data_IF_526768485439
#
_entry.id   IF_526768485439
#
_cell.length_a   1.000
_cell.length_b   1.000
_cell.length_c   1.000
_cell.angle_alpha   90.00
_cell.angle_beta   90.00
_cell.angle_gamma   90.00
#
_symmetry.space_group_name_H-M   'P 1'
#
loop_
_entity.id
_entity.type
_entity.pdbx_description
1 polymer ?
#
# COMPACT_ATOMS: atom_id res chain seq x y z
N UNK A 1 -30.59 -51.01 -47.07
CA UNK A 1 -29.90 -50.89 -45.81
C UNK A 1 -30.71 -49.74 -44.63
N UNK A 2 -32.11 -50.04 -44.54
CA UNK A 2 -32.25 -50.59 -43.18
C UNK A 2 -31.58 -50.63 -42.29
N UNK A 3 -32.39 -50.08 -40.97
CA UNK A 3 -31.95 -50.67 -39.60
C UNK A 3 -30.47 -49.39 -38.43
N UNK A 4 -31.12 -48.39 -37.33
CA UNK A 4 -31.45 -48.57 -36.50
C UNK A 4 -31.07 -49.19 -35.16
N UNK A 5 -30.88 -48.31 -34.47
CA UNK A 5 -30.38 -48.60 -33.11
C UNK A 5 -29.29 -48.87 -31.82
N UNK A 6 -28.44 -48.33 -31.46
CA UNK A 6 -28.60 -48.49 -30.18
C UNK A 6 -28.08 -46.79 -29.15
N UNK A 7 -29.39 -46.73 -28.52
CA UNK A 7 -29.53 -46.18 -27.24
C UNK A 7 -28.57 -46.71 -26.08
N UNK A 8 -27.75 -45.98 -25.53
CA UNK A 8 -27.53 -46.29 -23.84
C UNK A 8 -27.45 -45.24 -23.09
N UNK A 9 -28.29 -44.75 -22.84
CA UNK A 9 -28.48 -43.94 -21.59
C UNK A 9 -28.21 -44.86 -19.98
N UNK A 10 -27.05 -44.02 -19.56
CA UNK A 10 -26.48 -44.13 -17.92
C UNK A 10 -27.13 -42.50 -17.54
N UNK A 11 -27.87 -42.52 -16.52
CA UNK A 11 -27.68 -41.21 -15.21
C UNK A 11 -27.13 -41.80 -13.93
N UNK A 12 -27.27 -40.64 -13.51
CA UNK A 12 -26.34 -41.09 -11.66
C UNK A 12 -24.81 -40.30 -11.87
N UNK A 13 -24.14 -39.43 -10.79
CA UNK A 13 -25.09 -38.98 -9.77
C UNK A 13 -24.49 -37.74 -9.50
N UNK A 14 -24.84 -36.24 -9.19
CA UNK A 14 -24.70 -36.03 -7.76
C UNK A 14 -23.14 -34.99 -7.58
N UNK A 15 -23.51 -34.05 -6.85
CA UNK A 15 -22.00 -33.02 -6.59
C UNK A 15 -21.43 -33.90 -5.33
N UNK A 16 -20.41 -32.50 -5.06
CA UNK A 16 -20.29 -32.58 -3.45
C UNK A 16 -18.59 -32.13 -3.17
N UNK A 17 -18.72 -30.70 -3.15
CA UNK A 17 -17.64 -30.51 -2.10
C UNK A 17 -16.22 -31.07 -1.80
N UNK A 18 -14.39 -30.32 -1.94
CA UNK A 18 -13.95 -29.82 -1.25
C UNK A 18 -12.96 -31.06 -0.77
N UNK A 19 -11.92 -31.35 -0.67
CA UNK A 19 -10.67 -30.92 0.00
C UNK A 19 -9.11 -31.60 -0.55
N UNK A 20 -7.96 -31.27 -0.34
CA UNK A 20 -6.98 -31.38 0.23
C UNK A 20 -6.09 -32.74 -0.36
N UNK A 21 -4.93 -32.36 -0.75
CA UNK A 21 -3.72 -33.06 -0.50
C UNK A 21 -2.51 -32.27 -0.60
N UNK A 22 -1.94 -31.20 0.40
CA UNK A 22 -0.89 -31.96 1.47
C UNK A 22 -0.12 -32.83 0.86
N UNK A 23 1.45 -32.12 0.98
CA UNK A 23 2.56 -32.75 0.83
C UNK A 23 3.80 -31.97 0.10
N UNK A 24 4.46 -31.43 0.22
CA UNK A 24 5.47 -31.31 1.23
C UNK A 24 5.84 -29.66 1.79
N UNK A 25 5.98 -29.49 2.65
CA UNK A 25 6.58 -27.96 3.26
C UNK A 25 6.56 -28.02 5.40
N UNK A 26 6.19 -29.25 5.65
CA UNK A 26 6.33 -28.85 7.13
C UNK A 26 7.50 -29.07 7.59
N UNK A 27 8.74 -28.38 7.67
CA UNK A 27 9.86 -28.58 8.04
C UNK A 27 10.95 -27.40 7.85
N UNK A 28 10.67 -26.45 7.16
CA UNK A 28 11.61 -25.05 7.35
C UNK A 28 10.75 -23.91 8.22
N UNK A 29 9.09 -24.41 8.73
CA UNK A 29 8.18 -23.19 9.59
C UNK A 29 8.22 -23.10 10.53
N UNK A 30 8.66 -24.15 11.78
CA UNK A 30 9.17 -24.47 13.26
C UNK A 30 10.28 -23.98 13.48
N UNK A 31 11.43 -23.47 12.97
CA UNK A 31 13.15 -22.53 13.30
C UNK A 31 12.60 -21.26 13.05
N UNK A 32 11.82 -20.46 12.37
CA UNK A 32 11.41 -19.01 12.30
C UNK A 32 10.13 -18.51 13.23
N UNK A 33 9.66 -19.32 14.06
CA UNK A 33 8.65 -18.85 15.13
C UNK A 33 9.08 -18.77 16.30
N UNK A 34 10.23 -19.05 16.62
CA UNK A 34 10.96 -18.52 17.83
C UNK A 34 12.24 -17.41 18.09
N UNK A 35 12.23 -16.72 16.71
CA UNK A 35 13.32 -15.42 16.79
C UNK A 35 12.56 -14.53 16.59
N UNK A 36 10.99 -14.19 16.41
CA UNK A 36 10.14 -13.10 16.41
C UNK A 36 9.64 -11.79 17.12
N UNK A 37 10.55 -12.79 18.75
CA UNK A 37 9.47 -11.94 20.06
C UNK A 37 10.74 -11.14 19.93
N UNK A 38 11.43 -10.43 19.39
CA UNK A 38 12.77 -9.11 19.72
C UNK A 38 12.58 -8.24 19.04
N UNK A 39 12.25 -8.04 17.91
CA UNK A 39 12.40 -7.41 16.90
C UNK A 39 11.38 -5.57 17.40
N UNK A 40 10.73 -5.48 18.22
CA UNK A 40 9.87 -4.37 19.05
C UNK A 40 11.19 -3.53 19.73
N UNK A 41 12.01 -4.22 20.16
CA UNK A 41 13.63 -3.66 20.64
C UNK A 41 14.63 -2.87 19.56
N UNK A 42 14.47 -3.25 18.55
CA UNK A 42 15.55 -2.79 17.12
C UNK A 42 15.21 -1.12 16.85
N UNK A 43 16.00 -0.43 16.91
CA UNK A 43 15.61 0.99 16.02
C UNK A 43 16.01 0.66 14.74
N UNK A 44 14.95 1.86 14.22
CA UNK A 44 15.54 1.45 12.17
C UNK A 44 16.35 3.23 12.51
N UNK A 45 17.51 2.77 11.93
CA UNK A 45 19.02 3.31 11.34
C UNK A 45 18.73 4.20 10.22
N UNK A 46 17.51 3.81 9.46
CA UNK A 46 16.82 4.96 8.51
C UNK A 46 16.63 6.34 8.60
N UNK A 47 17.08 7.29 7.66
CA UNK A 47 17.00 8.52 7.75
C UNK A 47 15.23 9.14 7.68
N UNK A 48 14.52 9.29 8.98
CA UNK A 48 12.64 10.01 8.87
C UNK A 48 12.74 11.22 8.35
N UNK A 49 12.64 11.80 7.64
CA UNK A 49 12.58 13.09 7.17
C UNK A 49 11.25 13.62 7.97
N UNK A 50 11.79 14.56 8.62
CA UNK A 50 10.43 15.47 9.44
C UNK A 50 9.21 15.47 8.90
N UNK A 51 9.07 16.12 7.61
CA UNK A 51 7.49 16.27 6.69
C UNK A 51 7.64 14.62 6.63
N UNK A 52 7.68 13.74 7.42
CA UNK A 52 6.73 12.18 7.25
C UNK A 52 6.06 12.10 8.37
N UNK A 53 6.09 12.94 9.03
CA UNK A 53 5.67 12.47 10.47
C UNK A 53 3.91 12.63 10.94
N UNK A 54 3.24 13.49 9.67
CA UNK A 54 2.23 14.01 9.47
C UNK A 54 1.44 13.38 8.20
N UNK A 55 2.18 13.01 7.05
CA UNK A 55 2.57 12.77 5.57
C UNK A 55 0.95 11.64 5.40
N UNK A 56 0.48 12.23 4.47
CA UNK A 56 -0.17 10.78 3.31
C UNK A 56 -0.09 10.85 2.16
N UNK A 57 0.14 9.21 2.07
CA UNK A 57 0.66 8.74 0.28
C UNK A 57 -0.74 9.14 -0.15
N UNK A 58 -0.66 9.45 -1.41
CA UNK A 58 -1.49 9.96 -2.97
C UNK A 58 -0.73 8.73 -4.03
N UNK A 59 -1.30 7.41 -3.94
CA UNK A 59 -0.75 6.69 -5.67
C UNK A 59 -1.43 7.32 -6.28
N UNK A 60 -0.56 7.10 -7.74
CA UNK A 60 -0.52 8.27 -8.56
C UNK A 60 -0.37 7.10 -10.11
N UNK A 61 -1.62 6.57 -10.94
CA UNK A 61 -1.76 6.27 -11.73
C UNK A 61 -1.89 7.13 -13.12
N UNK A 62 -0.40 7.56 -13.77
CA UNK A 62 -0.63 8.68 -14.77
C UNK A 62 -1.22 8.43 -15.92
N UNK A 63 -0.95 7.08 -16.04
CA UNK A 63 -1.92 6.65 -17.38
C UNK A 63 -3.30 6.84 -17.57
N UNK A 64 -3.84 6.26 -16.11
CA UNK A 64 -5.05 6.36 -15.63
C UNK A 64 -6.17 7.29 -15.51
N UNK A 65 -4.96 8.78 -14.99
CA UNK A 65 -5.30 10.12 -14.41
C UNK A 65 -6.16 10.81 -14.98
N UNK A 66 -6.10 11.03 -16.37
CA UNK A 66 -6.58 12.05 -17.26
C UNK A 66 -6.61 11.10 -18.60
N UNK A 67 -7.81 11.77 -19.72
CA UNK A 67 -7.70 11.49 -21.07
C UNK A 67 -6.14 11.26 -21.65
N UNK A 68 -5.52 12.10 -21.48
CA UNK A 68 -4.25 12.50 -22.31
C UNK A 68 -3.21 11.32 -21.46
N UNK A 69 -3.16 10.93 -20.50
CA UNK A 69 -2.51 10.40 -19.69
C UNK A 69 -1.18 10.86 -19.91
N UNK A 70 -0.83 12.09 -19.54
CA UNK A 70 0.98 12.19 -19.31
C UNK A 70 0.75 12.99 -18.18
N UNK A 71 1.91 13.54 -17.53
CA UNK A 71 2.32 15.02 -17.09
C UNK A 71 1.91 16.01 -16.94
N UNK A 72 2.19 16.29 -17.80
CA UNK A 72 1.85 17.66 -18.13
C UNK A 72 -0.38 17.85 -18.21
N UNK A 73 -0.83 17.02 -18.21
CA UNK A 73 -2.02 16.83 -17.98
C UNK A 73 -2.39 16.76 -16.35
N UNK A 74 -2.19 15.43 -15.96
CA UNK A 74 -2.02 15.32 -14.41
C UNK A 74 -1.46 16.62 -13.22
N UNK A 75 -0.26 17.81 -13.97
CA UNK A 75 0.15 18.64 -13.33
C UNK A 75 -1.00 19.59 -13.04
N UNK A 76 -1.84 19.68 -13.45
CA UNK A 76 -3.09 20.42 -13.34
C UNK A 76 -4.35 20.13 -12.19
N UNK A 77 -3.99 18.64 -11.95
CA UNK A 77 -4.49 18.16 -10.74
C UNK A 77 -4.07 18.50 -9.64
N UNK A 78 -2.57 18.64 -9.61
CA UNK A 78 -1.96 19.44 -8.21
C UNK A 78 -2.58 20.27 -7.14
N UNK A 79 -3.24 21.35 -7.57
CA UNK A 79 -4.35 22.53 -7.21
C UNK A 79 -5.06 21.39 -6.40
N UNK A 80 -6.02 20.57 -6.61
CA UNK A 80 -7.19 19.72 -6.18
C UNK A 80 -6.53 18.85 -5.23
N UNK A 81 -5.25 18.28 -5.02
CA UNK A 81 -4.59 17.63 -4.56
C UNK A 81 -4.07 18.03 -2.91
N UNK A 82 -3.78 19.25 -3.57
CA UNK A 82 -3.35 20.51 -2.26
C UNK A 82 -4.13 20.59 -1.37
N UNK A 83 -5.68 20.67 -2.48
CA UNK A 83 -6.91 21.10 -1.47
C UNK A 83 -7.22 19.98 -0.53
N UNK A 84 -6.89 18.70 -1.03
CA UNK A 84 -7.25 17.16 -0.47
C UNK A 84 -6.34 17.29 1.03
N UNK A 85 -5.08 17.68 0.70
CA UNK A 85 -4.63 17.86 1.64
C UNK A 85 -3.23 16.50 1.56
N UNK A 86 -3.29 15.65 0.79
CA UNK A 86 -1.90 14.78 0.82
C UNK A 86 -0.50 15.77 0.91
N UNK A 87 0.28 14.73 1.05
CA UNK A 87 1.95 15.09 1.40
C UNK A 87 2.52 14.47 0.17
N UNK A 88 2.52 12.95 -0.29
CA UNK A 88 3.06 12.25 -0.87
C UNK A 88 2.55 11.96 -2.06
N UNK A 89 3.15 12.38 -3.32
CA UNK A 89 2.79 11.77 -4.78
C UNK A 89 3.86 10.90 -4.84
N UNK A 90 3.06 9.37 -4.39
CA UNK A 90 3.94 8.15 -5.09
C UNK A 90 3.23 7.72 -6.66
N UNK A 91 4.44 8.08 -7.90
CA UNK A 91 3.70 7.72 -9.28
C UNK A 91 4.45 6.55 -9.44
N UNK A 92 3.65 6.03 -10.21
CA UNK A 92 3.71 4.46 -10.41
C UNK A 92 4.38 4.58 -11.55
N UNK A 93 5.30 3.56 -12.24
CA UNK A 93 6.04 3.35 -13.09
C UNK A 93 6.49 4.26 -14.02
N UNK A 94 7.68 4.84 -14.84
CA UNK A 94 7.47 6.28 -15.67
C UNK A 94 8.50 5.71 -16.74
N UNK A 95 8.90 4.49 -16.24
CA UNK A 95 10.09 4.09 -17.96
C UNK A 95 9.43 3.51 -18.77
N UNK A 96 9.90 3.75 -19.85
CA UNK A 96 9.76 2.75 -21.01
C UNK A 96 9.24 1.12 -20.97
N UNK A 97 8.18 1.05 -21.58
CA UNK A 97 7.85 -0.30 -21.04
C UNK A 97 8.11 -1.27 -22.28
N UNK A 98 8.65 -2.22 -21.95
CA UNK A 98 9.02 -3.43 -23.09
C UNK A 98 7.81 -3.62 -24.10
N UNK A 99 8.29 -4.12 -25.22
CA UNK A 99 7.85 -4.50 -26.21
C UNK A 99 7.81 -6.08 -26.22
N UNK A 100 8.77 -6.60 -26.31
CA UNK A 100 9.27 -7.99 -26.13
C UNK A 100 8.17 -8.55 -25.09
N UNK A 101 7.74 -9.80 -25.25
CA UNK A 101 6.56 -10.73 -24.58
C UNK A 101 5.25 -9.72 -23.65
N UNK A 102 4.90 -8.27 -24.82
CA UNK A 102 3.90 -7.36 -24.13
C UNK A 102 2.99 -8.33 -23.47
N UNK A 103 2.59 -7.99 -22.86
CA UNK A 103 0.54 -8.18 -22.16
C UNK A 103 0.06 -6.84 -22.34
N UNK A 104 -1.51 -7.41 -23.11
CA UNK A 104 -2.04 -6.08 -23.71
C UNK A 104 -1.53 -5.19 -24.38
N UNK A 105 -1.83 -4.31 -25.00
CA UNK A 105 -1.68 -3.01 -26.18
C UNK A 105 -0.18 -2.34 -25.38
N UNK A 106 -0.70 -1.94 -24.53
CA UNK A 106 0.26 -0.71 -23.54
C UNK A 106 1.41 -1.29 -22.62
N UNK A 107 1.58 -3.03 -22.11
CA UNK A 107 2.00 -3.44 -21.24
C UNK A 107 2.14 -3.42 -19.92
N UNK A 108 2.40 -3.97 -19.28
CA UNK A 108 2.48 -3.97 -17.86
C UNK A 108 4.09 -2.65 -17.29
N UNK A 109 3.42 -1.55 -16.50
CA UNK A 109 4.37 -0.25 -16.02
C UNK A 109 5.48 -1.04 -15.74
N UNK A 110 5.60 -2.33 -15.12
CA UNK A 110 6.89 -3.19 -14.10
C UNK A 110 7.36 -3.74 -15.15
N UNK A 111 7.66 -4.39 -16.56
CA UNK A 111 8.19 -4.41 -17.45
C UNK A 111 9.06 -3.17 -17.70
N UNK A 112 10.06 -2.59 -17.51
CA UNK A 112 10.82 -1.76 -17.59
C UNK A 112 12.41 -1.86 -18.48
N UNK A 113 12.38 -1.43 -19.74
CA UNK A 113 12.72 -1.39 -21.05
C UNK A 113 14.14 -0.66 -20.49
N UNK A 114 14.31 0.78 -19.79
CA UNK A 114 15.08 1.53 -19.64
C UNK A 114 15.02 2.48 -18.51
N UNK A 115 15.65 2.01 -17.42
CA UNK A 115 15.77 2.76 -16.02
C UNK A 115 15.97 4.18 -15.64
N UNK A 116 16.54 4.49 -17.03
CA UNK A 116 17.22 5.96 -16.88
C UNK A 116 16.08 6.97 -18.10
N UNK A 117 15.23 5.98 -18.58
CA UNK A 117 14.24 6.59 -19.70
C UNK A 117 12.81 7.41 -19.02
N UNK A 118 12.07 8.34 -19.64
CA UNK A 118 10.99 8.27 -19.42
C UNK A 118 9.79 7.81 -20.45
N UNK A 119 9.12 6.99 -20.17
CA UNK A 119 7.94 6.71 -21.34
C UNK A 119 7.52 7.56 -21.94
N UNK A 120 7.79 7.61 -23.25
CA UNK A 120 6.87 8.65 -24.14
C UNK A 120 5.60 8.97 -24.22
N UNK A 121 5.02 7.62 -23.61
CA UNK A 121 3.76 7.75 -23.52
C UNK A 121 2.91 8.94 -22.30
N UNK A 122 4.05 8.93 -21.13
CA UNK A 122 3.74 10.36 -20.14
C UNK A 122 4.50 11.61 -20.93
N UNK A 123 5.55 11.91 -21.39
CA UNK A 123 5.69 12.94 -21.77
C UNK A 123 7.61 12.33 -22.16
N UNK A 124 8.13 13.63 -21.39
CA UNK A 124 10.31 13.39 -21.09
C UNK A 124 10.79 13.80 -20.04
N UNK A 125 11.97 13.86 -20.35
CA UNK A 125 12.38 13.96 -19.01
C UNK A 125 12.17 15.41 -18.29
N UNK A 126 12.16 16.59 -19.19
CA UNK A 126 12.15 17.61 -19.19
C UNK A 126 10.54 18.04 -18.44
N UNK A 127 9.80 17.44 -18.68
CA UNK A 127 8.28 17.44 -18.31
C UNK A 127 7.86 16.85 -17.11
N UNK A 128 8.75 15.44 -16.77
CA UNK A 128 8.57 15.01 -15.29
C UNK A 128 9.69 16.21 -14.59
N UNK A 129 10.54 16.59 -15.09
CA UNK A 129 11.18 17.63 -13.84
C UNK A 129 10.62 18.93 -13.96
N UNK A 130 9.35 18.94 -14.67
CA UNK A 130 8.95 20.25 -14.33
C UNK A 130 7.49 19.64 -13.46
N UNK A 131 7.09 18.83 -13.78
CA UNK A 131 5.81 18.33 -12.60
C UNK A 131 6.63 17.52 -10.93
N UNK A 132 8.07 17.54 -11.03
CA UNK A 132 8.57 17.77 -9.77
C UNK A 132 8.70 18.94 -9.13
N UNK A 133 8.96 19.84 -9.65
CA UNK A 133 9.04 20.94 -9.55
C UNK A 133 7.83 21.80 -8.81
N UNK A 134 6.85 21.88 -9.97
CA UNK A 134 5.91 22.41 -9.55
C UNK A 134 5.23 21.34 -8.25
N UNK A 135 5.24 20.24 -7.92
CA UNK A 135 5.18 19.55 -6.64
C UNK A 135 5.63 20.04 -5.79
N UNK A 136 7.05 20.23 -6.08
CA UNK A 136 7.61 20.79 -4.96
C UNK A 136 7.39 22.56 -4.17
N UNK A 137 6.96 23.40 -5.37
CA UNK A 137 6.56 24.57 -5.34
C UNK A 137 5.41 24.45 -3.87
N UNK A 138 4.13 23.76 -4.63
CA UNK A 138 2.83 23.30 -3.81
C UNK A 138 3.48 22.44 -2.26
N UNK A 139 4.20 22.00 -2.30
CA UNK A 139 4.70 21.11 -0.67
C UNK A 139 4.70 19.92 -0.41
N UNK A 140 4.34 19.42 -2.14
CA UNK A 140 4.37 18.10 -2.54
C UNK A 140 5.79 17.23 -1.77
N UNK A 141 6.30 15.54 -1.77
CA UNK A 141 6.97 15.10 -1.94
C UNK A 141 7.12 14.18 -3.01
N UNK A 142 7.73 13.62 -3.70
CA UNK A 142 7.72 12.66 -5.09
C UNK A 142 8.18 11.69 -4.69
N UNK A 143 7.71 10.03 -4.62
CA UNK A 143 8.02 9.21 -4.67
C UNK A 143 7.80 8.38 -6.30
N UNK A 144 9.05 8.06 -6.72
CA UNK A 144 9.39 6.72 -7.86
C UNK A 144 9.00 5.82 -7.56
N UNK A 145 7.81 5.38 -8.29
CA UNK A 145 7.98 3.60 -7.90
C UNK A 145 8.89 2.82 -8.92
N UNK A 146 10.32 2.15 -7.94
CA UNK A 146 11.37 1.31 -8.55
C UNK A 146 11.16 -0.36 -8.62
N UNK A 147 11.22 -0.41 -9.72
CA UNK A 147 11.44 -1.96 -9.81
C UNK A 147 12.68 -2.61 -9.86
N UNK A 148 13.26 -3.19 -8.91
CA UNK A 148 14.89 -3.49 -8.64
C UNK A 148 14.81 -5.11 -9.22
N UNK A 149 13.42 -5.86 -9.06
CA UNK A 149 14.02 -7.09 -9.02
C UNK A 149 13.88 -8.11 -10.09
N UNK A 150 13.58 -7.21 -11.69
CA UNK A 150 13.75 -7.99 -12.82
C UNK A 150 13.45 -6.63 -13.98
N UNK A 151 13.63 -6.66 -15.19
CA UNK A 151 13.49 -5.98 -16.31
C UNK A 151 12.30 -6.68 -17.23
N UNK A 152 11.61 -5.63 -18.24
CA UNK A 152 11.84 -6.57 -19.44
C UNK A 152 12.24 -6.93 -20.41
N UNK A 153 11.88 -7.63 -21.41
CA UNK A 153 12.54 -8.60 -22.16
C UNK A 153 13.54 -8.13 -23.13
N UNK A 154 13.11 -6.90 -23.24
CA UNK A 154 14.26 -5.96 -24.74
C UNK A 154 14.96 -4.72 -23.80
N UNK A 155 14.53 -5.22 -22.63
CA UNK A 155 16.19 -4.39 -22.07
C UNK A 155 17.40 -4.16 -22.50
N UNK A 156 18.22 -2.90 -22.76
CA UNK A 156 19.22 -3.32 -23.18
C UNK A 156 20.85 -4.34 -22.24
N UNK A 157 20.09 -4.28 -21.38
CA UNK A 157 20.88 -5.49 -20.35
C UNK A 157 20.85 -6.76 -20.83
N UNK A 158 19.94 -7.59 -21.31
CA UNK A 158 19.68 -8.89 -21.84
C UNK A 158 20.63 -8.75 -22.73
N UNK A 159 20.89 -8.13 -23.71
CA UNK A 159 22.21 -8.27 -24.57
C UNK A 159 23.01 -7.72 -24.52
N UNK A 160 23.21 -6.66 -23.79
CA UNK A 160 24.94 -6.49 -23.09
C UNK A 160 25.14 -6.86 -22.13
N UNK A 161 24.78 -7.34 -21.31
CA UNK A 161 24.85 -8.20 -20.06
C UNK A 161 24.21 -9.46 -19.33
N UNK A 162 23.78 -10.83 -20.64
CA UNK A 162 23.13 -11.54 -20.05
C UNK A 162 23.84 -12.41 -18.88
N UNK A 163 24.77 -12.18 -18.30
CA UNK A 163 24.84 -12.67 -17.06
C UNK A 163 24.36 -11.91 -15.55
N UNK A 164 24.30 -10.76 -15.90
CA UNK A 164 23.48 -9.93 -14.88
C UNK A 164 21.30 -10.36 -14.92
N UNK A 165 21.66 -11.18 -15.16
CA UNK A 165 20.10 -12.34 -14.84
C UNK A 165 19.95 -13.81 -14.40
N UNK A 166 19.23 -14.04 -13.62
CA UNK A 166 18.86 -15.53 -13.52
C UNK A 166 18.58 -16.61 -14.89
N UNK A 167 19.91 -17.43 -14.46
CA UNK A 167 19.55 -18.51 -15.81
C UNK A 167 19.14 -19.99 -15.71
N UNK A 168 18.61 -20.78 -16.39
CA UNK A 168 18.59 -22.21 -15.76
C UNK A 168 19.71 -22.76 -16.45
N UNK A 169 19.75 -24.34 -16.02
CA UNK A 169 20.48 -24.75 -16.50
C UNK A 169 21.59 -25.29 -17.96
N UNK A 170 20.84 -24.39 -18.64
CA UNK A 170 20.95 -24.48 -19.91
C UNK A 170 21.59 -22.83 -20.41
N UNK A 171 21.38 -22.25 -19.35
CA UNK A 171 22.08 -20.65 -19.47
C UNK A 171 21.06 -19.92 -20.10
N UNK A 172 19.37 -20.46 -20.49
CA UNK A 172 18.35 -19.41 -20.43
C UNK A 172 17.88 -18.60 -19.38
N UNK A 173 18.43 -17.09 -20.17
CA UNK A 173 17.10 -16.24 -19.12
C UNK A 173 16.33 -16.71 -18.44
N UNK A 174 15.33 -16.61 -17.15
CA UNK A 174 13.95 -16.83 -16.98
C UNK A 174 13.81 -15.93 -15.85
N UNK A 175 12.03 -15.85 -15.75
CA UNK A 175 11.21 -15.08 -15.24
C UNK A 175 11.37 -15.11 -14.19
N UNK A 176 11.52 -14.25 -13.13
CA UNK A 176 11.21 -14.04 -11.63
C UNK A 176 9.98 -15.51 -10.77
N UNK A 177 9.02 -15.59 -11.89
CA UNK A 177 7.78 -16.06 -11.62
C UNK A 177 7.50 -16.18 -12.52
N UNK A 178 7.08 -17.79 -12.81
CA UNK A 178 6.56 -18.29 -14.47
C UNK A 178 5.70 -17.57 -14.87
N UNK A 179 4.18 -17.21 -14.02
CA UNK A 179 3.30 -16.57 -15.54
C UNK A 179 3.43 -14.92 -15.31
N UNK A 180 5.15 -14.56 -14.98
CA UNK A 180 5.29 -13.11 -15.23
C UNK A 180 5.94 -13.40 -16.73
N UNK A 181 5.22 -13.66 -17.77
CA UNK A 181 6.02 -13.85 -18.96
C UNK A 181 6.53 -12.64 -19.95
N UNK A 182 6.18 -11.76 -19.22
CA UNK A 182 6.38 -10.75 -19.82
C UNK A 182 7.92 -9.60 -19.21
N UNK A 183 8.07 -10.11 -17.95
CA UNK A 183 9.79 -9.66 -17.53
C UNK A 183 11.08 -11.09 -17.67
N UNK A 184 11.77 -10.48 -16.78
CA UNK A 184 13.12 -11.14 -16.79
C UNK A 184 14.08 -10.96 -15.53
N UNK A 185 14.10 -11.85 -14.90
CA UNK A 185 14.68 -12.33 -13.13
C UNK A 185 16.29 -11.47 -13.34
N UNK A 186 16.72 -10.57 -12.25
CA UNK A 186 17.76 -10.09 -12.09
C UNK A 186 18.67 -11.07 -11.26
N UNK A 187 19.96 -10.84 -11.67
CA UNK A 187 20.72 -11.89 -10.60
C UNK A 187 21.69 -11.30 -9.97
N UNK A 188 20.82 -11.03 -8.40
CA UNK A 188 21.62 -10.07 -7.74
C UNK A 188 22.87 -10.27 -6.47
N UNK A 189 23.53 -11.52 -7.05
CA UNK A 189 24.94 -12.18 -7.07
C UNK A 189 25.84 -11.30 -7.97
N UNK A 190 25.37 -10.56 -9.14
CA UNK A 190 26.37 -9.88 -10.15
C UNK A 190 26.62 -8.23 -9.57
N UNK A 191 28.16 -7.77 -8.56
CA UNK A 191 28.62 -6.61 -8.04
C UNK A 191 28.13 -5.54 -9.56
N UNK A 192 28.29 -5.63 -10.57
CA UNK A 192 28.05 -5.08 -11.42
C UNK A 192 27.01 -4.66 -12.10
N UNK A 193 25.86 -5.22 -12.22
CA UNK A 193 24.49 -5.03 -12.09
C UNK A 193 23.78 -4.23 -10.67
N UNK A 194 24.10 -4.89 -9.55
CA UNK A 194 23.99 -4.02 -8.17
C UNK A 194 24.17 -2.55 -8.42
N UNK A 195 25.89 -2.30 -9.21
CA UNK A 195 26.42 -1.01 -9.54
C UNK A 195 25.60 -0.48 -9.96
N UNK A 196 25.23 -1.26 -10.94
CA UNK A 196 24.33 -0.24 -12.41
C UNK A 196 23.15 -0.16 -12.11
N UNK A 197 22.51 -0.73 -11.20
CA UNK A 197 20.99 -0.48 -10.71
C UNK A 197 21.02 0.82 -9.65
N UNK A 198 21.77 0.91 -8.84
CA UNK A 198 22.05 1.84 -7.56
C UNK A 198 22.50 3.04 -8.75
N UNK A 199 23.36 2.72 -9.41
CA UNK A 199 23.69 4.20 -10.57
C UNK A 199 22.37 4.47 -11.17
N UNK A 200 21.74 3.87 -11.30
CA UNK A 200 20.13 4.45 -11.92
C UNK A 200 19.25 5.16 -11.09
N UNK A 201 19.31 4.28 -10.02
CA UNK A 201 18.47 4.97 -8.20
C UNK A 201 19.28 6.53 -8.83
N UNK A 202 20.43 6.63 -8.29
CA UNK A 202 21.34 7.96 -8.11
C UNK A 202 21.03 8.65 -9.19
N UNK A 203 20.72 8.59 -10.29
CA UNK A 203 20.37 9.27 -11.48
C UNK A 203 19.01 10.28 -11.30
N UNK A 204 17.75 9.57 -10.84
CA UNK A 204 16.70 10.11 -10.16
C UNK A 204 16.46 10.95 -9.53
N UNK A 205 17.23 10.32 -8.35
CA UNK A 205 17.51 12.09 -7.38
C UNK A 205 18.17 13.01 -7.33
N UNK A 206 19.01 12.69 -8.44
CA UNK A 206 20.18 13.94 -8.78
C UNK A 206 19.69 15.00 -10.09
N UNK A 207 18.74 14.23 -11.21
CA UNK A 207 18.47 14.36 -12.49
C UNK A 207 17.10 15.18 -11.99
N UNK A 208 15.98 14.89 -10.99
CA UNK A 208 15.17 14.96 -11.27
C UNK A 208 14.35 14.93 -9.82
N UNK A 209 15.50 15.20 -8.92
CA UNK A 209 15.25 15.86 -7.40
C UNK A 209 13.90 15.20 -6.91
N UNK A 210 13.80 13.90 -7.39
CA UNK A 210 12.60 13.19 -6.01
C UNK A 210 13.37 12.75 -4.73
N UNK A 211 12.04 12.61 -4.22
CA UNK A 211 12.18 12.56 -2.88
C UNK A 211 12.34 11.30 -2.06
N UNK A 212 12.26 10.06 -3.02
CA UNK A 212 12.78 8.66 -2.73
C UNK A 212 12.05 7.96 -3.75
N UNK A 213 11.71 6.66 -3.20
CA UNK A 213 11.10 6.07 -3.96
C UNK A 213 10.01 4.83 -3.20
N UNK A 214 9.19 4.13 -3.95
CA UNK A 214 8.58 2.79 -3.56
C UNK A 214 9.12 1.85 -4.87
N UNK A 215 9.71 0.62 -3.83
CA UNK A 215 10.27 -0.45 -4.20
C UNK A 215 9.46 -1.93 -4.63
N UNK A 216 9.30 -1.60 -5.85
CA UNK A 216 8.50 -2.77 -6.12
C UNK A 216 8.80 -4.20 -5.93
N UNK A 217 8.24 -5.22 -5.16
CA UNK A 217 8.64 -6.66 -4.50
C UNK A 217 9.86 -6.81 -3.92
N UNK A 218 10.29 -5.65 -2.97
CA UNK A 218 11.30 -5.25 -2.21
C UNK A 218 11.91 -6.73 -1.50
N UNK A 219 10.94 -7.19 -1.16
CA UNK A 219 11.04 -9.00 0.14
C UNK A 219 11.84 -9.92 -0.74
N UNK A 220 12.05 -9.49 -2.39
CA UNK A 220 12.74 -10.62 -3.57
C UNK A 220 13.83 -10.08 -3.60
N UNK A 221 14.60 -8.84 -2.73
CA UNK A 221 15.12 -8.58 -3.06
C UNK A 221 16.10 -8.01 -2.26
N UNK A 222 17.94 -8.73 -2.45
CA UNK A 222 18.68 -8.71 -0.74
C UNK A 222 18.63 -7.41 -0.06
N UNK A 223 18.44 -7.93 1.04
CA UNK A 223 18.59 -6.42 2.22
C UNK A 223 19.87 -5.64 2.38
N UNK A 224 21.08 -6.67 1.98
CA UNK A 224 22.69 -5.98 2.05
C UNK A 224 22.49 -4.85 0.65
N UNK A 225 21.65 -5.32 -0.39
CA UNK A 225 21.82 -4.45 -1.31
C UNK A 225 20.80 -2.86 -1.04
N UNK A 226 19.77 -3.10 -0.46
CA UNK A 226 18.87 -2.23 -0.02
C UNK A 226 19.88 -1.30 1.03
N UNK A 227 20.45 -1.86 1.79
CA UNK A 227 21.60 -1.40 2.31
C UNK A 227 22.25 -0.69 1.56
N UNK A 228 23.00 -0.85 0.96
CA UNK A 228 23.58 -0.45 0.31
C UNK A 228 23.23 1.27 -0.63
N UNK A 229 22.29 0.51 -1.31
CA UNK A 229 21.16 1.58 -2.10
C UNK A 229 21.31 3.12 -1.22
N UNK A 230 20.70 2.37 -0.26
CA UNK A 230 20.61 3.45 0.96
C UNK A 230 21.26 4.36 1.24
N UNK A 231 22.82 3.68 1.31
CA UNK A 231 23.82 4.74 1.73
C UNK A 231 23.79 5.78 0.87
N UNK A 232 23.95 4.92 -0.14
CA UNK A 232 24.28 5.89 -1.89
C UNK A 232 23.69 7.11 -1.96
N UNK A 233 22.44 6.71 -1.82
CA UNK A 233 21.13 7.46 -1.94
C UNK A 233 21.15 8.78 -0.59
N UNK A 234 21.34 8.62 0.37
CA UNK A 234 21.41 9.38 1.59
C UNK A 234 22.73 10.16 0.82
N UNK A 235 23.61 9.97 0.30
CA UNK A 235 25.03 10.91 1.01
C UNK A 235 24.82 12.08 -0.94
N UNK A 236 23.31 11.81 -1.40
CA UNK A 236 23.11 12.72 -2.06
C UNK A 236 21.92 14.04 -1.30
N UNK A 237 21.02 13.10 -0.85
CA UNK A 237 20.35 13.62 0.16
C UNK A 237 19.67 12.72 0.53
N UNK A 238 19.43 13.07 2.08
CA UNK A 238 17.83 11.77 2.60
C UNK A 238 16.97 11.84 2.27
N UNK A 239 16.35 10.27 1.68
CA UNK A 239 15.20 9.89 0.95
C UNK A 239 14.38 9.49 1.80
N UNK A 240 13.01 8.95 1.52
CA UNK A 240 12.05 8.43 1.78
C UNK A 240 11.93 6.86 1.30
N UNK A 241 12.12 5.70 1.64
CA UNK A 241 11.93 4.14 0.95
C UNK A 241 10.67 3.64 1.55
N UNK A 242 9.71 2.92 0.50
CA UNK A 242 8.77 2.19 0.62
C UNK A 242 9.17 0.59 0.27
N UNK A 243 9.29 -0.32 0.98
CA UNK A 243 9.01 -1.26 0.66
C UNK A 243 7.78 -1.98 0.08
N UNK A 244 7.51 -2.59 -0.76
CA UNK A 244 6.49 -3.31 -1.11
C UNK A 244 7.05 -4.96 -0.49
N UNK A 245 6.60 -4.84 0.58
CA UNK A 245 7.15 -6.01 1.67
C UNK A 245 6.22 -5.83 2.88
N UNK A 246 5.55 -7.09 3.16
CA UNK A 246 5.24 -7.12 4.70
C UNK A 246 5.64 -7.75 5.77
N UNK A 247 6.61 -8.52 5.03
CA UNK A 247 6.82 -10.03 6.04
C UNK A 247 8.29 -9.82 6.60
N UNK A 248 9.48 -9.19 5.59
CA UNK A 248 10.84 -8.80 5.86
C UNK A 248 10.96 -8.06 6.84
N UNK A 249 10.82 -8.06 7.87
CA UNK A 249 11.44 -6.56 8.80
C UNK A 249 12.67 -5.99 8.57
N UNK A 250 13.62 -7.10 8.52
CA UNK A 250 15.19 -6.39 7.90
C UNK A 250 15.25 -5.56 7.28
N UNK A 251 13.89 -5.42 6.01
CA UNK A 251 14.14 -4.20 4.75
C UNK A 251 14.12 -2.88 6.12
N UNK A 252 13.10 -3.06 6.88
CA UNK A 252 13.24 -1.89 7.91
C UNK A 252 14.26 -1.36 9.10
N UNK A 253 14.69 -2.36 9.02
CA UNK A 253 16.67 -2.09 9.86
C UNK A 253 17.30 -0.91 9.29
N UNK A 254 17.06 -0.49 8.21
CA UNK A 254 18.31 0.19 7.66
C UNK A 254 18.15 0.96 6.34
N UNK A 255 17.59 0.04 5.46
CA UNK A 255 17.24 0.91 4.18
C UNK A 255 16.14 1.48 4.08
N UNK A 256 14.68 1.14 4.64
CA UNK A 256 13.39 1.29 4.33
C UNK A 256 12.81 2.12 5.81
N UNK A 257 11.85 3.02 5.32
CA UNK A 257 11.52 4.06 6.17
C UNK A 257 10.01 3.47 6.81
N UNK A 258 9.36 2.79 5.27
CA UNK A 258 7.91 2.68 5.58
C UNK A 258 7.77 0.83 4.74
N UNK A 259 6.68 -0.05 4.90
CA UNK A 259 6.55 -1.03 4.08
C UNK A 259 4.93 -0.99 3.71
N UNK A 260 4.72 -2.20 3.76
CA UNK A 260 3.05 -2.35 3.03
C UNK A 260 2.36 -2.93 4.17
N UNK A 261 1.09 -2.30 4.49
CA UNK A 261 0.52 -3.35 5.63
C UNK A 261 -0.48 -4.18 4.93
N UNK A 262 -0.26 -4.69 4.02
CA UNK A 262 -1.29 -6.07 3.45
C UNK A 262 -2.03 -7.07 4.44
N UNK A 263 -1.32 -7.44 5.58
CA UNK A 263 -2.12 -8.00 6.58
C UNK A 263 -3.27 -7.29 7.33
N UNK A 264 -2.97 -6.35 7.49
CA UNK A 264 -4.27 -5.28 8.05
C UNK A 264 -5.46 -5.27 6.99
N UNK A 265 -5.05 -5.02 5.37
CA UNK A 265 -5.47 -5.23 4.43
C UNK A 265 -6.55 -6.47 4.12
N UNK A 266 -6.03 -7.29 4.54
CA UNK A 266 -6.81 -8.43 4.71
C UNK A 266 -7.81 -8.48 6.01
N UNK A 267 -7.13 -7.95 6.87
CA UNK A 267 -8.60 -8.55 8.00
C UNK A 267 -9.11 -7.41 7.75
N UNK A 268 -9.10 -6.46 7.26
CA UNK A 268 -10.52 -5.55 7.46
C UNK A 268 -11.54 -6.40 5.95
N UNK A 269 -10.61 -6.59 4.76
CA UNK A 269 -11.59 -7.40 3.85
C UNK A 269 -12.26 -8.90 4.54
N UNK A 270 -11.70 -9.68 5.45
CA UNK A 270 -11.86 -10.57 6.25
C UNK A 270 -13.09 -10.31 7.12
N UNK A 271 -13.30 -9.03 8.01
CA UNK A 271 -14.01 -8.85 8.89
C UNK A 271 -15.60 -8.35 7.93
N UNK A 272 -15.30 -7.78 6.66
CA UNK A 272 -16.32 -7.77 5.99
C UNK A 272 -17.25 -8.70 5.33
N UNK A 273 -16.79 -9.79 4.90
CA UNK A 273 -16.74 -11.20 4.55
C UNK A 273 -17.58 -11.59 5.89
N UNK A 274 -16.99 -11.73 7.64
CA UNK A 274 -17.93 -12.21 8.68
C UNK A 274 -16.88 -13.22 9.13
N UNK A 275 -15.77 -12.95 8.43
CA UNK A 275 -14.72 -14.29 8.95
C UNK A 275 -13.91 -14.13 10.02
N UNK A 276 -13.61 -12.64 10.24
CA UNK A 276 -12.70 -11.94 11.03
C UNK A 276 -13.83 -11.35 12.03
N UNK A 277 -13.14 -10.49 13.22
CA UNK A 277 -13.67 -9.64 14.34
C UNK A 277 -12.74 -8.38 14.76
N UNK A 278 -13.41 -7.43 15.29
CA UNK A 278 -12.48 -6.26 16.01
C UNK A 278 -11.17 -7.24 16.86
N UNK A 279 -11.43 -8.22 17.73
CA UNK A 279 -10.26 -9.05 18.02
C UNK A 279 -9.11 -9.18 16.80
N UNK A 280 -9.10 -9.06 15.69
CA UNK A 280 -8.19 -9.91 14.60
C UNK A 280 -7.90 -8.27 14.57
N UNK A 281 -8.30 -7.21 14.70
CA UNK A 281 -7.40 -5.74 14.68
C UNK A 281 -6.68 -5.59 15.67
N UNK A 282 -6.96 -6.25 17.28
CA UNK A 282 -6.39 -6.05 18.10
C UNK A 282 -5.21 -6.73 18.66
N UNK A 283 -5.32 -7.96 17.99
CA UNK A 283 -3.87 -8.61 17.68
C UNK A 283 -3.28 -8.31 16.51
N UNK A 284 -3.39 -7.61 15.82
CA UNK A 284 -2.46 -7.30 14.79
C UNK A 284 -1.69 -5.80 15.20
N UNK A 285 -2.27 -5.20 16.13
CA UNK A 285 -1.63 -3.80 16.44
C UNK A 285 -0.90 -4.32 17.63
N UNK A 286 -1.18 -5.42 18.30
CA UNK A 286 -0.70 -6.22 19.55
C UNK A 286 0.78 -7.07 19.77
N UNK A 287 0.78 -7.48 18.30
CA UNK A 287 1.82 -8.69 17.97
C UNK A 287 2.73 -8.32 16.73
N UNK A 288 1.78 -8.04 15.17
CA UNK A 288 2.62 -7.49 14.28
C UNK A 288 3.05 -6.69 14.45
N UNK A 289 2.05 -5.26 14.33
CA UNK A 289 2.50 -3.92 14.85
C UNK A 289 4.10 -3.85 15.30
N UNK A 290 3.53 -4.15 16.74
CA UNK A 290 5.00 -4.34 17.62
C UNK A 290 5.77 -4.38 17.78
N UNK A 291 6.08 -5.33 16.18
CA UNK A 291 7.61 -6.14 15.97
C UNK A 291 7.85 -5.41 14.96
N UNK A 292 7.05 -4.50 15.13
CA UNK A 292 8.22 -3.21 14.04
C UNK A 292 9.71 -2.71 14.11
N UNK A 293 10.28 -2.53 13.73
CA UNK A 293 11.46 -1.61 14.14
C UNK A 293 11.08 -0.51 14.31
N UNK A 294 11.64 0.58 15.64
CA UNK A 294 11.32 1.67 16.18
C UNK A 294 11.44 2.60 15.40
N UNK A 295 10.68 3.91 14.75
CA UNK A 295 10.40 4.36 14.08
C UNK A 295 10.14 4.42 12.84
N UNK A 296 9.78 2.74 12.25
CA UNK A 296 9.25 2.12 11.05
C UNK A 296 7.82 2.14 11.22
N UNK A 297 7.00 1.96 10.15
CA UNK A 297 5.83 1.54 10.44
C UNK A 297 5.25 1.22 8.84
N UNK A 298 4.10 0.30 8.63
CA UNK A 298 3.48 0.03 7.60
C UNK A 298 2.65 1.00 6.77
N UNK A 299 2.90 1.43 5.94
CA UNK A 299 1.34 1.82 4.89
C UNK A 299 0.39 1.07 5.36
N UNK A 300 -0.63 2.11 5.34
CA UNK A 300 -2.14 1.68 5.92
C UNK A 300 -3.20 1.59 5.16
N UNK A 301 -3.63 1.21 4.10
CA UNK A 301 -4.33 1.25 3.07
C UNK A 301 -5.79 -0.22 2.92
N UNK A 302 -6.62 0.75 1.73
CA UNK A 302 -8.12 0.04 1.99
C UNK A 302 -7.77 -0.48 0.44
N UNK A 303 -6.92 -0.04 -0.82
CA UNK A 303 -6.34 -0.57 -2.18
C UNK A 303 -5.59 0.74 -2.57
N UNK A 304 -4.55 0.12 -3.50
CA UNK A 304 -3.53 0.47 -4.51
C UNK A 304 -4.30 -0.14 -5.86
N UNK A 305 -3.15 0.33 -6.58
CA UNK A 305 -3.02 -0.40 -8.28
C UNK A 305 -3.46 -2.02 -8.62
N UNK A 306 -2.46 -3.18 -7.42
CA UNK A 306 -3.57 -4.31 -7.40
C UNK A 306 -4.53 -4.73 -6.85
N UNK A 307 -4.79 -4.02 -5.37
CA UNK A 307 -6.15 -4.05 -5.41
C UNK A 307 -6.89 -4.25 -6.12
N UNK A 308 -6.91 -2.66 -6.91
CA UNK A 308 -8.27 -2.51 -7.85
C UNK A 308 -8.17 -2.73 -9.06
N UNK A 309 -7.34 -3.38 -9.92
CA UNK A 309 -6.87 -4.13 -11.13
C UNK A 309 -7.46 -5.58 -10.53
N UNK A 310 -6.65 -5.85 -9.33
CA UNK A 310 -6.99 -7.44 -10.07
C UNK A 310 -8.12 -8.08 -8.67
N UNK A 311 -7.65 -7.47 -7.37
CA UNK A 311 -9.01 -8.50 -6.28
C UNK A 311 -10.54 -7.57 -6.32
N UNK A 312 -10.66 -6.25 -7.31
CA UNK A 312 -11.64 -5.82 -7.09
C UNK A 312 -11.65 -4.54 -6.62
N UNK A 313 -12.82 -3.21 -6.50
CA UNK A 313 -12.64 -2.33 -6.25
C UNK A 313 -12.88 -2.15 -4.98
N UNK A 314 -12.49 -1.38 -3.94
CA UNK A 314 -13.27 -0.41 -2.80
C UNK A 314 -14.68 -1.40 -2.26
N UNK A 315 -15.07 -0.74 -3.09
CA UNK A 315 -16.65 -1.36 -2.83
C UNK A 315 -17.64 -2.41 -3.39
N UNK A 316 -16.13 -3.51 -4.12
CA UNK A 316 -16.76 -4.67 -4.21
C UNK A 316 -16.33 -5.43 -2.70
N UNK A 317 -15.13 -5.07 -2.56
CA UNK A 317 -14.43 -5.83 -1.46
C UNK A 317 -15.46 -5.23 0.37
N UNK A 318 -15.40 -3.87 0.48
CA UNK A 318 -15.65 -3.61 1.70
C UNK A 318 -17.37 -3.04 1.52
N UNK A 319 -18.41 -3.00 0.72
CA UNK A 319 -19.30 -2.71 0.13
C UNK A 319 -19.80 -1.32 1.31
N UNK A 320 -20.73 -1.13 1.85
CA UNK A 320 -21.26 0.07 2.76
C UNK A 320 -19.66 0.19 4.19
N UNK A 321 -19.09 -0.82 4.34
CA UNK A 321 -18.27 -0.25 5.04
C UNK A 321 -17.17 0.38 4.76
N UNK A 322 -17.22 0.78 3.23
CA UNK A 322 -15.84 1.95 2.47
C UNK A 322 -15.16 2.68 3.36
N UNK A 323 -16.36 3.48 3.89
CA UNK A 323 -16.06 4.99 4.61
C UNK A 323 -15.75 4.19 6.18
N UNK A 324 -16.25 3.39 7.00
CA UNK A 324 -15.75 2.62 8.38
C UNK A 324 -14.23 2.46 7.91
N UNK A 325 -13.84 1.28 7.17
CA UNK A 325 -12.18 0.91 7.15
C UNK A 325 -11.53 1.96 6.31
N UNK A 326 -12.13 3.13 5.61
CA UNK A 326 -11.18 3.85 5.01
C UNK A 326 -10.75 5.66 6.09
N UNK A 327 -12.25 5.31 7.60
CA UNK A 327 -11.66 6.23 8.54
C UNK A 327 -10.79 5.52 9.24
N UNK A 328 -10.96 4.35 9.51
CA UNK A 328 -9.82 3.22 10.29
C UNK A 328 -8.39 3.71 9.86
N UNK A 329 -8.45 3.44 8.43
CA UNK A 329 -6.90 3.40 8.07
C UNK A 329 -6.08 4.69 8.05
N UNK A 330 -6.76 6.09 8.58
CA UNK A 330 -6.28 7.31 9.20
C UNK A 330 -6.21 7.46 10.81
N UNK A 331 -6.76 6.44 11.49
CA UNK A 331 -6.70 6.43 13.03
C UNK A 331 -5.95 5.44 13.61
N UNK A 332 -5.65 4.24 12.77
CA UNK A 332 -4.47 3.51 13.48
C UNK A 332 -3.00 3.69 13.08
N UNK A 333 -2.13 3.36 14.00
CA UNK A 333 -0.52 3.63 13.60
C UNK A 333 -0.13 3.22 12.24
N UNK A 334 0.50 4.10 11.48
CA UNK A 334 0.81 3.71 10.01
C UNK A 334 1.01 5.04 9.70
N UNK A 335 1.08 4.97 8.28
CA UNK A 335 0.69 6.21 7.39
C UNK A 335 0.27 5.95 6.05
N UNK A 336 -1.01 6.54 6.46
CA UNK A 336 -2.50 5.83 4.96
C UNK A 336 -2.20 6.43 3.39
N UNK A 337 -2.11 5.57 3.03
CA UNK A 337 -2.31 5.64 1.42
C UNK A 337 -3.97 6.00 0.92
N UNK A 338 -4.42 6.60 0.04
CA UNK A 338 -5.35 7.07 -1.36
C UNK A 338 -4.71 6.83 -2.38
N UNK A 339 -5.14 6.19 -2.83
CA UNK A 339 -5.52 5.30 -4.52
C UNK A 339 -5.82 6.43 -5.57
N UNK A 340 -5.73 7.05 -6.43
CA UNK A 340 -6.33 7.38 -7.62
C UNK A 340 -7.78 7.01 -8.22
N UNK A 341 -8.49 8.31 -7.66
CA UNK A 341 -10.00 7.93 -7.99
C UNK A 341 -10.64 6.84 -6.67
N UNK A 342 -10.00 6.83 -5.77
CA UNK A 342 -10.69 6.93 -4.62
C UNK A 342 -11.46 7.75 -3.68
N UNK A 343 -11.46 9.38 -4.12
CA UNK A 343 -11.68 10.41 -3.65
C UNK A 343 -12.83 11.34 -4.76
N UNK A 344 -12.76 10.49 -5.88
CA UNK A 344 -13.43 10.04 -6.92
C UNK A 344 -14.70 9.29 -6.71
N UNK A 345 -14.80 8.33 -5.76
CA UNK A 345 -15.84 7.31 -5.62
C UNK A 345 -15.50 6.03 -6.54
N UNK A 346 -14.52 5.72 -6.83
CA UNK A 346 -14.09 4.95 -8.06
C UNK A 346 -14.93 3.20 -7.68
N UNK A 347 -15.88 3.16 -8.28
CA UNK A 347 -16.50 1.47 -9.07
C UNK A 347 -15.91 0.84 -9.85
N UNK A 348 -14.75 1.74 -10.70
CA UNK A 348 -14.40 0.40 -12.20
C UNK A 348 -13.23 0.01 -11.36
N UNK A 349 -12.97 -1.38 -11.56
CA UNK A 349 -11.52 -1.77 -11.73
C UNK A 349 -11.12 -1.60 -12.92
N UNK A 350 -9.67 -0.64 -12.69
CA UNK A 350 -8.94 0.00 -14.10
C UNK A 350 -8.08 -1.27 -14.56
N UNK A 351 -8.35 -1.17 -15.88
CA UNK A 351 -7.52 -2.37 -16.88
C UNK A 351 -6.37 -1.61 -17.21
N UNK A 352 -5.46 -2.95 -16.37
CA UNK A 352 -3.92 -2.56 -16.04
C UNK A 352 -3.01 -2.32 -17.24
N UNK A 353 -2.97 -2.97 -18.11
CA UNK A 353 -2.46 -3.05 -19.39
C UNK A 353 -2.86 -2.13 -20.58
N UNK A 354 -4.14 -1.22 -20.43
CA UNK A 354 -5.00 -0.92 -21.39
C UNK A 354 -4.79 0.89 -21.15
N UNK A 355 -5.14 1.34 -21.96
CA UNK A 355 -5.85 3.18 -21.14
C UNK A 355 -7.38 3.00 -21.04
N UNK A 356 -7.67 3.41 -19.46
CA UNK A 356 -8.64 3.28 -18.60
C UNK A 356 -9.12 4.56 -17.82
N UNK A 357 -9.01 5.44 -18.52
CA UNK A 357 -9.16 6.60 -17.32
C UNK A 357 -10.11 7.21 -16.49
N UNK A 358 -9.61 7.21 -15.42
CA UNK A 358 -10.57 7.15 -14.03
C UNK A 358 -11.88 8.69 -14.32
N UNK A 359 -13.27 8.21 -13.96
CA UNK A 359 -13.90 9.10 -14.31
C UNK A 359 -13.79 10.43 -13.11
N UNK A 360 -13.73 11.51 -12.83
CA UNK A 360 -13.80 12.34 -12.26
C UNK A 360 -15.44 13.18 -11.53
N UNK A 361 -16.03 12.68 -12.53
CA UNK A 361 -17.37 13.50 -11.90
C UNK A 361 -17.98 13.19 -11.12
N UNK A 362 -17.43 12.62 -9.97
CA UNK A 362 -18.43 12.44 -8.53
C UNK A 362 -17.29 12.83 -7.80
N UNK A 363 -17.21 13.94 -7.15
CA UNK A 363 -16.00 14.14 -6.00
C UNK A 363 -16.36 13.84 -4.33
N UNK A 364 -17.69 13.31 -4.66
CA UNK A 364 -18.89 13.18 -3.48
C UNK A 364 -17.51 12.58 -1.97
N UNK A 365 -16.61 11.70 -2.57
CA UNK A 365 -15.32 11.13 -1.50
C UNK A 365 -14.48 12.35 -1.09
N UNK A 366 -14.40 13.46 -1.67
CA UNK A 366 -13.16 13.94 -1.67
C UNK A 366 -13.05 15.06 -0.07
N UNK A 367 -14.05 15.31 0.35
CA UNK A 367 -14.66 15.97 1.15
C UNK A 367 -13.96 15.01 2.25
N UNK A 368 -14.48 13.81 2.26
CA UNK A 368 -14.49 12.72 3.18
C UNK A 368 -12.90 12.15 3.18
N UNK A 369 -12.28 11.94 2.61
CA UNK A 369 -10.67 12.19 2.74
C UNK A 369 -10.28 13.57 3.32
N UNK A 370 -10.65 14.43 2.64
CA UNK A 370 -9.91 15.54 3.49
C UNK A 370 -10.03 15.77 4.66
N UNK A 371 -11.22 15.13 5.33
CA UNK A 371 -11.54 15.62 6.87
C UNK A 371 -10.94 14.83 7.48
N UNK A 372 -10.51 13.44 7.21
CA UNK A 372 -9.79 12.41 7.50
C UNK A 372 -8.15 12.77 7.79
N UNK A 373 -7.70 13.29 6.38
CA UNK A 373 -6.45 14.06 6.01
C UNK A 373 -5.91 15.15 7.58
N UNK A 374 -7.26 16.06 7.21
CA UNK A 374 -6.78 17.01 8.39
C UNK A 374 -7.08 16.50 9.95
N UNK A 375 -8.04 15.75 10.19
CA UNK A 375 -8.05 15.26 11.46
C UNK A 375 -6.30 14.56 11.68
N UNK A 376 -5.81 14.08 10.96
CA UNK A 376 -4.38 13.69 11.28
C UNK A 376 -3.83 14.94 11.22
N UNK A 377 -3.43 15.47 10.67
CA UNK A 377 -2.93 16.85 10.95
C UNK A 377 -3.02 18.07 12.05
N UNK A 378 -3.80 18.02 12.49
CA UNK A 378 -4.60 18.65 13.71
C UNK A 378 -4.23 17.86 14.66
N UNK A 379 -4.17 16.60 14.64
CA UNK A 379 -3.82 15.22 16.19
C UNK A 379 -2.78 14.98 16.52
N UNK A 380 -1.80 15.52 17.00
CA UNK A 380 -0.26 14.50 17.06
C UNK A 380 -0.17 13.17 17.26
N UNK A 381 -1.43 13.12 18.15
CA UNK A 381 -1.91 11.57 18.41
C UNK A 381 -1.94 10.38 17.50
N UNK A 382 -2.20 11.21 16.14
CA UNK A 382 -2.89 10.14 15.00
C UNK A 382 -1.25 10.10 14.10
N UNK A 383 -0.58 10.88 14.04
CA UNK A 383 0.82 11.17 13.25
C UNK A 383 1.60 9.72 13.56
N UNK A 384 2.79 9.49 12.29
CA UNK A 384 3.43 8.71 11.73
C UNK A 384 4.27 7.94 12.80
N UNK A 385 4.96 6.89 13.05
CA UNK A 385 5.45 5.73 13.44
C UNK A 385 5.56 6.73 14.91
N UNK A 386 6.37 6.56 14.87
CA UNK A 386 7.05 7.34 16.51
C UNK A 386 6.88 8.67 17.02
N UNK A 387 5.98 9.09 15.58
CA UNK A 387 6.05 10.84 15.91
C UNK A 387 4.28 10.83 16.72
N UNK A 388 3.66 9.42 16.33
CA UNK A 388 2.34 9.24 17.13
C UNK A 388 1.98 8.83 18.32
N UNK A 389 0.59 8.32 18.69
CA UNK A 389 0.66 7.61 19.85
C UNK A 389 0.54 6.40 19.75
N UNK A 390 0.53 5.59 20.45
CA UNK A 390 0.14 3.95 20.85
C UNK A 390 -1.21 4.06 20.35
N UNK A 391 -1.07 2.38 19.68
CA UNK A 391 -2.89 1.86 19.88
C UNK A 391 -3.13 1.35 21.17
N UNK A 392 -4.34 1.91 22.09
CA UNK A 392 -4.40 1.26 23.39
C UNK A 392 -6.05 0.96 23.07
N UNK A 393 -6.30 -0.52 23.17
CA UNK A 393 -7.03 -1.26 23.18
C UNK A 393 -7.94 -0.77 24.61
N UNK A 394 -9.75 -0.39 24.14
CA UNK A 394 -10.31 0.31 25.32
C UNK A 394 -11.68 -1.16 25.12
N UNK A 395 -11.74 -1.51 26.26
CA UNK A 395 -12.47 -2.91 26.45
C UNK A 395 -14.26 -2.03 26.75
N UNK A 396 -15.25 -2.91 25.88
CA UNK A 396 -16.44 -2.61 26.09
C UNK A 396 -17.89 -4.12 25.84
N UNK A 397 -18.31 -3.63 25.80
CA UNK A 397 -19.14 -4.12 26.43
C UNK A 397 -20.03 -5.22 24.84
N UNK A 398 -19.91 -4.58 23.67
CA UNK A 398 -20.12 -5.55 22.54
C UNK A 398 -18.85 -5.90 21.68
N UNK A 399 -18.18 -6.29 22.26
CA UNK A 399 -16.80 -7.01 21.69
C UNK A 399 -17.02 -8.28 21.41
N UNK A 400 -17.01 -9.17 20.08
CA UNK A 400 -16.25 -8.51 19.63
C UNK A 400 -16.19 -7.82 18.20
N UNK A 401 -17.64 -7.29 18.13
CA UNK A 401 -17.90 -6.76 17.08
C UNK A 401 -17.79 -5.03 16.98
N UNK A 402 -17.88 -4.86 18.24
CA UNK A 402 -17.08 -3.03 18.76
C UNK A 402 -15.78 -3.16 18.62
N UNK A 403 -15.11 -2.19 17.86
CA UNK A 403 -13.71 -2.11 18.13
C UNK A 403 -13.84 -0.69 18.70
N UNK A 404 -13.14 -0.39 19.69
CA UNK A 404 -12.68 0.62 20.97
C UNK A 404 -11.07 0.86 21.15
N UNK A 405 -10.70 1.76 20.71
CA UNK A 405 -9.27 2.31 21.37
C UNK A 405 -9.01 3.21 21.45
N UNK A 406 -7.96 3.71 21.73
CA UNK A 406 -7.36 5.24 22.06
C UNK A 406 -5.89 5.25 21.55
N UNK A 407 -5.56 6.90 21.24
CA UNK A 407 -4.04 7.21 20.85
C UNK A 407 -3.83 8.06 21.60
N UNK A 408 -2.55 8.70 21.96
CA UNK A 408 -2.68 9.86 23.03
C UNK A 408 -1.25 10.15 22.92
N UNK A 409 -0.90 11.87 22.43
CA UNK A 409 0.76 12.35 22.55
C UNK A 409 0.57 13.71 22.64
N UNK A 410 1.45 13.78 23.50
CA UNK A 410 1.84 15.60 24.02
C UNK A 410 0.41 16.05 24.06
N UNK A 411 -0.49 15.75 24.53
CA UNK A 411 -1.35 15.96 25.54
C UNK A 411 -2.88 16.43 24.45
N UNK A 412 -2.93 15.70 23.15
CA UNK A 412 -3.76 15.39 22.42
C UNK A 412 -4.03 13.77 22.99
N UNK A 413 -5.47 13.32 22.80
CA UNK A 413 -5.90 12.27 22.72
C UNK A 413 -7.41 11.80 21.73
N UNK A 414 -6.85 11.02 21.13
CA UNK A 414 -8.14 10.17 20.11
C UNK A 414 -8.85 9.41 20.42
N UNK A 415 -9.96 9.01 20.69
CA UNK A 415 -10.70 7.89 20.73
C UNK A 415 -11.51 7.64 19.69
N UNK A 416 -11.68 6.31 19.28
CA UNK A 416 -12.25 5.29 17.89
C UNK A 416 -13.18 4.49 18.42
N UNK A 417 -14.45 4.67 18.11
CA UNK A 417 -15.09 3.69 17.88
C UNK A 417 -15.83 3.33 16.92
N UNK A 418 -15.59 2.04 16.63
CA UNK A 418 -16.39 1.10 15.36
C UNK A 418 -16.99 -0.08 15.11
N UNK A 419 -18.17 0.29 14.96
CA UNK A 419 -19.10 -0.95 14.64
C UNK A 419 -18.57 -1.86 13.59
N UNK A 420 -18.20 -3.02 13.78
CA UNK A 420 -17.62 -4.07 12.68
C UNK A 420 -18.37 -5.05 12.67
N UNK A 421 -19.67 -4.43 12.04
CA UNK A 421 -20.79 -5.44 11.96
C UNK A 421 -22.12 -5.10 10.83
N UNK A 422 -22.75 -6.01 10.23
CA UNK A 422 -23.97 -5.60 9.20
C UNK A 422 -25.31 -5.39 10.33
N UNK A 423 -25.04 -5.07 11.58
CA UNK A 423 -25.78 -5.25 12.70
C UNK A 423 -25.91 -3.83 13.20
N UNK A 424 -27.13 -2.78 13.67
CA UNK A 424 -27.01 -1.48 14.45
C UNK A 424 -26.69 -2.25 15.71
N UNK A 425 -25.91 -1.83 16.79
CA UNK A 425 -25.01 -1.86 17.90
C UNK A 425 -25.85 -0.88 19.28
N UNK A 426 -25.79 -1.46 20.16
CA UNK A 426 -25.83 -0.73 21.55
C UNK A 426 -24.81 -1.08 22.37
N UNK A 427 -23.91 -0.35 23.04
CA UNK A 427 -22.54 -0.50 24.08
C UNK A 427 -22.10 0.43 24.74
N UNK A 428 -21.51 -0.14 25.92
CA UNK A 428 -20.76 0.96 26.56
C UNK A 428 -19.03 0.35 26.94
N UNK A 429 -18.33 1.79 26.91
CA UNK A 429 -17.19 1.42 27.48
C UNK A 429 -17.25 1.09 28.45
N UNK A 430 -16.35 -0.01 29.15
CA UNK A 430 -16.42 -1.05 30.13
C UNK A 430 -14.54 -0.56 31.04
N UNK A 431 -13.96 -0.24 30.14
CA UNK A 431 -12.39 -0.10 30.78
C UNK A 431 -11.53 1.01 31.49
N UNK A 432 -10.67 1.38 32.47
CA UNK A 432 -10.41 2.22 32.58
C UNK A 432 -9.98 3.24 31.43
N UNK A 433 -10.92 4.29 31.19
CA UNK A 433 -10.86 5.68 30.43
C UNK A 433 -10.48 6.39 31.56
N UNK A 434 -9.73 7.67 30.38
CA UNK A 434 -9.64 9.29 31.33
C UNK A 434 -11.18 9.90 30.92
N UNK A 435 -12.53 9.55 31.78
CA UNK A 435 -13.41 10.36 31.57
C UNK A 435 -13.16 11.95 31.12
N UNK A 436 -13.60 12.38 30.24
CA UNK A 436 -13.45 13.25 29.65
C UNK A 436 -14.85 14.52 28.39
N UNK A 437 -14.68 15.65 28.59
CA UNK A 437 -15.56 16.27 27.02
C UNK A 437 -14.20 16.20 25.92
N UNK A 438 -14.94 15.65 24.57
CA UNK A 438 -14.46 15.18 23.68
C UNK A 438 -15.08 15.94 22.71
N UNK A 439 -14.56 16.62 21.66
CA UNK A 439 -15.47 16.61 20.62
C UNK A 439 -15.34 15.70 19.25
N UNK A 440 -16.33 15.43 18.66
CA UNK A 440 -16.70 14.13 17.39
C UNK A 440 -16.03 14.99 16.21
N UNK A 441 -15.38 14.38 15.71
CA UNK A 441 -14.38 15.18 14.91
C UNK A 441 -15.17 15.46 13.74
N UNK A 442 -16.29 14.55 13.29
CA UNK A 442 -16.50 15.18 11.69
C UNK A 442 -18.08 15.96 12.29
N UNK A 443 -18.84 15.97 12.73
CA UNK A 443 -19.69 16.72 13.54
C UNK A 443 -19.84 18.02 14.20
N UNK A 444 -18.04 18.14 15.19
CA UNK A 444 -17.92 19.00 15.80
C UNK A 444 -18.89 18.94 17.09
N UNK A 445 -20.00 17.66 17.56
CA UNK A 445 -20.25 18.08 18.59
C UNK A 445 -19.42 17.12 19.73
N UNK A 446 -19.77 18.12 21.04
CA UNK A 446 -19.09 17.70 22.33
C UNK A 446 -19.92 16.46 22.98
N UNK A 447 -18.91 15.96 23.13
CA UNK A 447 -19.88 14.38 23.89
C UNK A 447 -18.64 14.09 25.12
N UNK A 448 -19.31 13.88 26.55
CA UNK A 448 -18.60 13.34 27.49
C UNK A 448 -18.55 11.64 27.21
N UNK A 449 -17.76 11.29 27.27
CA UNK A 449 -17.83 9.94 26.36
C UNK A 449 -18.13 8.88 28.08
N UNK A 450 -19.12 8.87 28.23
CA UNK A 450 -20.00 7.89 29.39
C UNK A 450 -21.15 7.29 28.36
N UNK A 451 -21.73 5.80 29.59
CA UNK A 451 -23.46 5.88 29.09
C UNK A 451 -22.92 5.35 27.97
N UNK A 452 -24.71 4.95 27.40
CA UNK A 452 -24.83 3.92 26.08
C UNK A 452 -24.20 4.45 25.20
N UNK A 453 -23.43 4.05 23.50
CA UNK A 453 -23.29 4.79 22.44
C UNK A 453 -24.07 3.52 21.64
N UNK A 454 -24.64 4.22 20.68
CA UNK A 454 -25.40 3.34 19.97
C UNK A 454 -25.06 4.12 18.09
N UNK A 455 -24.21 2.58 17.75
CA UNK A 455 -23.99 2.95 16.10
C UNK A 455 -24.79 2.04 14.80
N UNK A 456 -25.09 2.60 14.25
CA UNK A 456 -25.69 1.87 13.28
C UNK A 456 -25.00 0.71 12.33
N UNK A 457 -25.20 0.32 11.80
CA UNK A 457 -24.50 -1.10 10.69
C UNK A 457 -23.01 -0.21 10.07
N UNK A 458 -22.08 -0.72 10.36
CA UNK A 458 -20.81 -0.25 10.26
C UNK A 458 -20.46 1.08 10.59
N UNK A 459 -21.64 2.38 11.50
CA UNK A 459 -21.40 3.24 11.88
C UNK A 459 -20.15 3.45 12.39
N UNK A 460 -19.54 4.35 12.92
CA UNK A 460 -18.17 4.79 13.70
C UNK A 460 -18.28 6.13 14.37
N UNK A 461 -17.52 6.46 15.52
CA UNK A 461 -17.37 8.05 15.54
C UNK A 461 -15.72 8.01 15.92
N UNK A 462 -15.08 8.81 15.85
CA UNK A 462 -14.20 9.43 16.27
C UNK A 462 -14.09 10.36 17.51
N UNK A 463 -13.07 10.47 18.04
CA UNK A 463 -13.51 11.64 19.44
C UNK A 463 -12.45 12.03 19.81
N UNK A 464 -11.96 13.29 19.96
CA UNK A 464 -10.76 14.18 19.50
C UNK A 464 -10.73 15.32 20.73
N UNK A 465 -9.79 15.68 21.20
CA UNK A 465 -9.33 16.22 22.47
C UNK A 465 -8.10 16.76 22.64
#
# INVERSE_FOLDING_TARGET
>A
MLRLRNLFVLALMAGVFFTACNGTSKKKTEKAATENAATGSVKSEAIFPDWSRDATIYEVNIRQYTKEGTFAAFEKSLPRLKKLGVNILWIMPINPISEKNRKGKLGSYYAVRDYKGVNPEFGNLADFKHLVDKAHEMGFHVLLDWVANHTGWDNKWITEHPDWYTQDSLGHIISPVPDWTDVADLNYNNPNMRAAMINAMKYWVKEANIDGYRCDVAGSVPVDFWNQARTELDAIKPVFMLAEDADNMDLLKKAFNANYGWPFLHIMNEIYKGDKTSADIVNYFEKTYAAYPKGSYPMIFTTNHDENSWNGTTYERLGDAVKTFSSLTFVVPGMPLIYSGQEAGLRKRLAFFEKDEIDWSDLSMSNFFHKLIQLKKDNNALWNGNSGGDFVTLENSAMPKVLTFSRQNNGNQVVSVFNLSPDPVSFEITGSFQEGTFKEAFTGQERTLNGIFKLDPWGYQIFVK
#
